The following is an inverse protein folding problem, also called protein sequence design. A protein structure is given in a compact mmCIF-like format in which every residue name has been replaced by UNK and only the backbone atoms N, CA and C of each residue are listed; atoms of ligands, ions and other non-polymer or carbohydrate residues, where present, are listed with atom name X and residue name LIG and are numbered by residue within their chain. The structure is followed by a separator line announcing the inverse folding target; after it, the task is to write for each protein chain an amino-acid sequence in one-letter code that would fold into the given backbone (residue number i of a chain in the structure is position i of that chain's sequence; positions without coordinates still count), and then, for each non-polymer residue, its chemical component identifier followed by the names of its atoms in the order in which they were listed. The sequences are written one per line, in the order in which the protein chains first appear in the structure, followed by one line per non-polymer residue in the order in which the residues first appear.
data_IF_250980656788
#
_entry.id   IF_250980656788
#
_cell.length_a   1.000
_cell.length_b   1.000
_cell.length_c   1.000
_cell.angle_alpha   90.00
_cell.angle_beta   90.00
_cell.angle_gamma   90.00
#
_symmetry.space_group_name_H-M   'P 1'
#
loop_
_entity.id
_entity.type
_entity.pdbx_description
1 polymer ?
#
# COMPACT_ATOMS: atom_id res chain seq x y z
N UNK A 1 2.20 -8.90 -6.82
CA UNK A 1 1.94 -8.34 -7.83
C UNK A 1 2.75 -8.10 -8.88
N UNK A 2 2.70 -8.86 -10.25
CA UNK A 2 3.51 -9.21 -11.06
C UNK A 2 3.84 -7.56 -11.81
N UNK A 3 4.84 -7.59 -12.66
CA UNK A 3 5.70 -6.18 -13.67
C UNK A 3 4.24 -5.60 -14.44
N UNK A 4 3.72 -6.89 -15.09
CA UNK A 4 2.69 -6.66 -16.11
C UNK A 4 1.30 -6.10 -15.43
N UNK A 5 1.06 -6.90 -13.91
CA UNK A 5 -0.35 -6.21 -13.07
C UNK A 5 0.11 -4.89 -12.73
N UNK A 6 1.34 -4.42 -12.44
CA UNK A 6 1.60 -2.81 -11.83
C UNK A 6 1.49 -2.05 -13.33
N UNK A 7 1.64 -2.44 -14.44
CA UNK A 7 1.83 -1.16 -15.25
C UNK A 7 0.29 -1.29 -15.81
N UNK A 8 -0.51 -1.95 -15.61
CA UNK A 8 -2.14 -2.18 -16.12
C UNK A 8 -2.53 -1.40 -14.74
N UNK A 9 -2.43 -1.51 -13.64
CA UNK A 9 -2.95 -1.10 -12.54
C UNK A 9 -2.17 0.57 -12.57
N UNK A 10 -1.26 0.88 -12.43
CA UNK A 10 -0.82 2.47 -13.03
C UNK A 10 -1.63 3.13 -14.59
N UNK A 11 -1.82 2.41 -15.28
CA UNK A 11 -2.22 2.99 -16.46
C UNK A 11 -3.94 3.12 -16.00
N UNK A 12 -4.63 2.40 -15.39
CA UNK A 12 -5.83 2.57 -14.85
C UNK A 12 -6.33 3.64 -14.06
N UNK A 13 -5.24 3.58 -13.15
CA UNK A 13 -5.71 4.87 -12.42
C UNK A 13 -5.32 6.11 -11.90
N UNK A 14 -3.90 6.34 -13.67
CA UNK A 14 -3.77 7.66 -13.95
C UNK A 14 -4.34 8.08 -14.83
N UNK A 15 -4.39 6.97 -15.67
CA UNK A 15 -5.33 7.11 -17.15
C UNK A 15 -3.58 7.30 -18.33
N UNK A 16 -2.68 7.20 -17.83
CA UNK A 16 -1.30 7.14 -18.21
C UNK A 16 -1.18 6.51 -19.59
N UNK A 17 -0.73 6.51 -20.82
CA UNK A 17 -0.57 5.71 -22.07
C UNK A 17 0.32 4.72 -21.87
N UNK A 18 0.53 3.63 -22.44
CA UNK A 18 1.68 2.22 -22.44
C UNK A 18 2.88 3.14 -22.75
N UNK A 19 2.94 4.08 -23.50
CA UNK A 19 4.32 4.84 -23.39
C UNK A 19 4.58 5.14 -22.67
N UNK A 20 4.21 6.64 -22.19
CA UNK A 20 4.64 7.19 -21.24
C UNK A 20 4.67 6.77 -19.54
N UNK A 21 4.03 5.67 -19.35
CA UNK A 21 4.32 4.79 -17.90
C UNK A 21 5.09 3.79 -18.12
N UNK A 22 5.82 3.76 -19.82
CA UNK A 22 7.14 2.58 -20.04
C UNK A 22 8.54 3.61 -20.02
N UNK A 23 8.55 5.02 -20.16
CA UNK A 23 9.37 5.79 -19.90
C UNK A 23 10.05 6.09 -18.51
N UNK A 24 9.22 5.80 -17.93
CA UNK A 24 9.53 5.95 -16.20
C UNK A 24 10.82 4.86 -16.08
N UNK A 25 11.87 5.61 -15.16
CA UNK A 25 12.93 4.62 -14.41
C UNK A 25 12.27 3.64 -13.72
N UNK A 26 13.04 2.30 -13.32
CA UNK A 26 12.30 1.50 -12.30
C UNK A 26 11.95 1.79 -10.78
N UNK A 27 12.86 2.91 -10.26
CA UNK A 27 12.73 3.51 -9.52
C UNK A 27 11.46 4.53 -9.12
N UNK A 28 11.26 5.61 -10.37
CA UNK A 28 10.03 5.95 -10.60
C UNK A 28 8.64 4.81 -10.47
N UNK A 29 8.79 4.25 -11.26
CA UNK A 29 8.17 3.44 -11.37
C UNK A 29 7.06 2.49 -9.94
N UNK A 30 8.34 1.92 -9.26
CA UNK A 30 8.15 1.49 -8.19
C UNK A 30 7.69 2.57 -6.75
N UNK A 31 7.91 3.46 -6.86
CA UNK A 31 7.12 4.45 -6.16
C UNK A 31 6.17 5.47 -6.44
N UNK A 32 5.63 5.41 -7.67
CA UNK A 32 4.51 5.39 -8.41
C UNK A 32 3.43 4.22 -8.26
N UNK A 33 3.98 2.93 -8.01
CA UNK A 33 3.04 1.84 -8.20
C UNK A 33 2.78 2.09 -6.30
N UNK A 34 3.71 2.17 -5.21
CA UNK A 34 3.82 2.19 -3.92
C UNK A 34 2.45 3.02 -3.27
N UNK A 35 3.00 4.35 -4.06
CA UNK A 35 1.87 5.41 -3.71
C UNK A 35 0.23 4.90 -4.08
N UNK A 36 0.38 4.95 -5.31
CA UNK A 36 -0.90 3.70 -5.78
C UNK A 36 -1.58 3.32 -5.00
N UNK A 37 -0.65 2.07 -4.70
CA UNK A 37 -1.70 0.77 -3.35
C UNK A 37 -1.75 1.49 -2.43
N UNK A 38 -0.94 2.22 -1.86
CA UNK A 38 -1.33 2.84 -0.72
C UNK A 38 -2.49 3.99 -0.69
N UNK A 39 -2.44 4.60 -1.47
CA UNK A 39 -3.80 5.51 -2.00
C UNK A 39 -5.57 4.51 -2.14
N UNK A 40 -5.07 3.50 -2.57
CA UNK A 40 -5.92 2.26 -2.84
C UNK A 40 -6.60 2.07 -1.29
N UNK A 41 -5.49 1.66 -0.45
CA UNK A 41 -6.06 0.88 0.71
C UNK A 41 -6.43 1.61 1.64
N UNK A 42 -6.07 2.82 1.91
CA UNK A 42 -6.24 3.82 2.46
C UNK A 42 -7.88 4.21 2.05
N UNK A 43 -8.51 4.67 0.61
CA UNK A 43 -9.67 4.73 0.05
C UNK A 43 -10.35 3.93 0.53
N UNK A 44 -10.30 2.79 0.44
CA UNK A 44 -11.02 1.13 1.20
C UNK A 44 -11.20 0.76 2.37
N UNK A 45 -10.31 1.53 2.99
CA UNK A 45 -10.41 1.52 4.55
C UNK A 45 -11.57 2.73 4.97
N UNK A 46 -11.72 3.73 4.58
CA UNK A 46 -12.62 5.09 4.50
C UNK A 46 -13.54 4.83 4.59
N UNK A 47 -14.06 3.60 3.27
CA UNK A 47 -15.36 3.05 2.50
C UNK A 47 -15.79 2.08 3.63
N UNK A 48 -14.35 1.30 4.28
CA UNK A 48 -15.31 0.14 5.20
C UNK A 48 -15.46 0.83 6.68
N UNK A 49 -14.56 1.61 6.89
CA UNK A 49 -15.04 3.06 8.19
C UNK A 49 -16.47 3.13 8.35
N UNK A 50 -17.10 3.79 6.80
CA UNK A 50 -17.97 4.61 7.30
C UNK A 50 -19.36 3.26 7.16
N UNK A 51 -18.93 2.29 6.89
CA UNK A 51 -19.95 1.17 6.73
C UNK A 51 -19.94 0.55 8.00
N UNK A 52 -18.74 0.59 8.77
CA UNK A 52 -18.73 -0.01 9.83
C UNK A 52 -19.08 0.89 11.01
N UNK A 53 -18.86 2.19 10.66
CA UNK A 53 -19.83 3.35 11.60
C UNK A 53 -21.35 3.47 11.70
N UNK A 54 -21.70 2.98 10.55
CA UNK A 54 -22.84 3.12 10.50
C UNK A 54 -23.27 1.97 11.45
N UNK A 55 -23.09 0.29 11.28
CA UNK A 55 -23.33 -0.82 11.58
C UNK A 55 -22.92 -0.11 13.24
N UNK A 56 -22.05 0.15 13.67
CA UNK A 56 -21.91 0.40 15.27
C UNK A 56 -22.77 1.37 15.72
N UNK A 57 -23.29 2.10 15.19
CA UNK A 57 -24.26 2.84 15.40
C UNK A 57 -25.80 2.72 15.98
N UNK A 58 -25.61 1.17 14.94
CA UNK A 58 -27.24 0.43 15.19
C UNK A 58 -27.04 -0.57 16.17
N UNK A 59 -25.78 -0.93 16.59
CA UNK A 59 -24.99 -1.75 17.43
C UNK A 59 -25.43 -1.09 19.02
N UNK A 60 -25.59 -2.06 19.82
CA UNK A 60 -25.85 -1.93 21.09
C UNK A 60 -24.53 -1.48 21.71
N UNK A 61 -24.24 -0.33 22.92
CA UNK A 61 -23.15 0.27 23.16
C UNK A 61 -21.96 -0.84 23.68
N UNK A 62 -21.13 0.05 23.05
CA UNK A 62 -19.38 -0.80 23.48
C UNK A 62 -18.64 -1.28 22.13
N UNK A 63 -19.21 -1.21 21.21
CA UNK A 63 -18.92 -1.82 19.79
C UNK A 63 -18.06 -0.84 19.04
N UNK A 64 -16.15 -0.71 18.63
CA UNK A 64 -15.74 0.07 18.23
C UNK A 64 -15.56 -0.29 16.79
N UNK A 65 -15.65 0.32 15.74
CA UNK A 65 -15.27 0.36 14.20
C UNK A 65 -14.14 -0.95 14.13
N UNK A 66 -12.88 -0.57 14.82
CA UNK A 66 -11.84 -1.34 14.70
C UNK A 66 -12.00 -2.32 14.99
N UNK A 67 -13.24 -2.85 15.48
CA UNK A 67 -13.51 -4.46 16.03
C UNK A 67 -13.96 -5.26 14.16
N UNK A 68 -14.69 -4.54 13.82
CA UNK A 68 -14.95 -4.87 12.53
C UNK A 68 -14.25 -4.72 11.21
N UNK A 69 -13.20 -3.78 10.89
CA UNK A 69 -12.43 -3.79 10.01
C UNK A 69 -11.01 -3.10 10.17
N UNK A 70 -10.43 -3.38 11.42
CA UNK A 70 -9.22 -3.49 11.82
C UNK A 70 -8.75 -2.13 11.82
N UNK A 71 -7.48 -1.54 11.96
CA UNK A 71 -6.66 -0.62 12.01
C UNK A 71 -6.27 0.23 10.63
N UNK A 72 -6.42 1.89 10.92
CA UNK A 72 -5.97 2.37 9.11
C UNK A 72 -4.60 1.65 8.46
N UNK A 73 -4.31 1.85 7.21
CA UNK A 73 -3.21 1.71 6.77
C UNK A 73 -2.42 2.31 7.26
N UNK A 74 -1.13 2.10 7.58
CA UNK A 74 0.36 2.94 7.74
C UNK A 74 1.09 2.72 6.63
N UNK A 75 1.70 3.94 6.33
CA UNK A 75 2.69 3.56 5.34
C UNK A 75 3.98 3.04 6.00
N UNK A 76 4.41 2.42 5.30
CA UNK A 76 5.82 1.46 5.74
C UNK A 76 6.67 2.94 5.64
N UNK A 77 7.14 3.41 6.80
CA UNK A 77 8.19 3.99 7.20
C UNK A 77 9.70 3.64 5.80
N UNK A 78 10.20 4.25 5.26
CA UNK A 78 11.70 4.02 4.88
C UNK A 78 12.15 3.61 5.97
N UNK A 79 12.56 2.24 6.04
CA UNK A 79 13.24 1.58 6.86
C UNK A 79 14.61 2.06 6.59
N UNK A 80 15.66 2.90 7.70
CA UNK A 80 17.02 3.06 7.67
C UNK A 80 17.54 2.19 7.16
N UNK A 81 18.83 2.32 6.28
CA UNK A 81 19.59 1.47 5.97
C UNK A 81 19.57 0.42 6.75
N UNK A 82 20.56 0.77 8.41
CA UNK A 82 20.45 0.21 8.96
C UNK A 82 19.54 -1.23 9.39
N UNK A 83 18.36 -0.84 9.36
CA UNK A 83 17.04 -1.71 9.77
C UNK A 83 16.98 -2.77 8.50
N UNK A 84 17.61 -2.39 7.04
CA UNK A 84 17.89 -3.02 5.78
C UNK A 84 18.57 -4.09 6.09
N UNK A 85 19.49 -4.07 6.71
CA UNK A 85 21.19 -4.24 6.76
C UNK A 85 21.05 -5.65 7.57
N UNK A 86 20.05 -5.54 8.68
CA UNK A 86 19.79 -6.16 10.06
C UNK A 86 18.86 -7.67 9.48
N UNK A 87 17.64 -6.93 9.07
CA UNK A 87 17.32 -7.86 8.12
C UNK A 87 17.61 -8.76 6.87
N UNK A 88 18.96 -8.30 6.25
CA UNK A 88 19.61 -9.11 5.37
C UNK A 88 20.27 -9.82 6.34
N UNK A 89 20.73 -9.49 6.84
CA UNK A 89 21.74 -10.81 7.64
C UNK A 89 20.91 -11.91 8.49
N UNK A 90 19.67 -11.45 9.06
CA UNK A 90 18.55 -12.69 9.11
C UNK A 90 18.50 -13.53 8.12
N UNK A 91 17.99 -12.48 7.62
CA UNK A 91 17.74 -13.45 6.06
C UNK A 91 18.69 -14.40 5.53
N UNK A 92 19.95 -14.09 5.77
CA UNK A 92 21.48 -14.98 5.56
C UNK A 92 21.75 -14.37 3.75
N UNK A 93 21.17 -13.41 3.20
CA UNK A 93 20.95 -12.49 1.82
C UNK A 93 22.52 -11.32 2.12
N UNK A 94 23.47 -12.41 1.56
CA UNK A 94 24.93 -12.12 1.16
C UNK A 94 25.02 -10.58 -0.39
N UNK A 95 24.87 -9.39 0.36
CA UNK A 95 24.77 -7.97 -0.25
C UNK A 95 25.94 -7.88 -1.17
N UNK A 96 26.61 -7.78 -2.19
CA UNK A 96 27.39 -6.88 -3.09
C UNK A 96 27.86 -5.77 -1.97
N UNK A 97 29.24 -5.99 -1.80
CA UNK A 97 30.33 -5.06 -1.50
C UNK A 97 30.76 -4.25 -2.16
#
# INVERSE_FOLDING_TARGET
MNYDESLVFIIRETGWTLGETRSLTINEFTLIVSELSYQKAVDDYKLAHNAAMIACMLAKKGTKVTDFIGQCPVREKEKGEDELWEQAKEKGIKTPT
#
